data_IF_792847044370
#
_entry.id   IF_792847044370
#
_cell.length_a   1.000
_cell.length_b   1.000
_cell.length_c   1.000
_cell.angle_alpha   90.00
_cell.angle_beta   90.00
_cell.angle_gamma   90.00
#
_symmetry.space_group_name_H-M   'P 1'
#
loop_
_entity.id
_entity.type
_entity.pdbx_description
1 polymer ?
#
# COMPACT_ATOMS: atom_id res chain seq x y z
N UNK A 1 -20.67 -1.75 3.33
CA UNK A 1 -20.54 -1.64 1.74
C UNK A 1 -19.37 -1.03 1.09
N UNK A 2 -17.99 -1.87 1.51
CA UNK A 2 -16.94 -1.98 1.15
C UNK A 2 -17.31 -1.59 -0.56
N UNK A 3 -17.00 -0.70 -1.17
CA UNK A 3 -16.85 -0.40 -2.88
C UNK A 3 -15.00 -0.49 -3.08
N UNK A 4 -14.58 -2.10 -2.98
CA UNK A 4 -13.64 -2.25 -4.08
C UNK A 4 -13.81 -2.03 -5.53
N UNK A 5 -13.24 -0.98 -5.42
CA UNK A 5 -13.06 -0.56 -6.91
C UNK A 5 -12.19 -1.27 -7.26
N UNK A 6 -12.19 -2.48 -7.75
CA UNK A 6 -11.47 -3.37 -8.94
C UNK A 6 -10.95 -2.53 -10.28
N UNK A 7 -9.52 -2.12 -10.18
CA UNK A 7 -9.11 -1.30 -11.52
C UNK A 7 -9.42 -2.09 -12.74
N UNK A 8 -10.02 -1.30 -13.78
CA UNK A 8 -10.44 -1.62 -14.89
C UNK A 8 -9.19 -3.11 -15.34
N UNK A 9 -8.39 -2.84 -15.28
CA UNK A 9 -7.16 -4.02 -15.52
C UNK A 9 -7.52 -4.86 -15.20
N UNK A 10 -7.77 -5.15 -13.90
CA UNK A 10 -7.69 -6.03 -12.64
C UNK A 10 -9.05 -6.60 -13.09
N UNK A 11 -9.98 -6.44 -13.97
CA UNK A 11 -11.51 -6.82 -14.50
C UNK A 11 -11.43 -7.74 -15.37
N UNK A 12 -10.81 -7.39 -16.60
CA UNK A 12 -10.42 -7.88 -17.60
C UNK A 12 -9.36 -8.98 -17.06
N UNK A 13 -8.53 -9.13 -16.66
CA UNK A 13 -7.10 -10.33 -16.32
C UNK A 13 -8.22 -11.24 -15.00
N UNK A 14 -9.37 -11.16 -14.63
CA UNK A 14 -9.85 -12.16 -13.95
C UNK A 14 -10.73 -13.23 -15.05
N UNK A 15 -10.94 -12.45 -16.01
CA UNK A 15 -11.37 -13.32 -16.88
C UNK A 15 -10.63 -13.98 -18.00
N UNK A 16 -9.62 -13.46 -18.32
CA UNK A 16 -8.42 -13.82 -18.70
C UNK A 16 -7.56 -15.55 -18.01
N UNK A 17 -7.53 -15.22 -16.70
CA UNK A 17 -6.98 -16.01 -15.55
C UNK A 17 -8.33 -16.85 -15.31
N UNK A 18 -9.39 -17.17 -16.15
CA UNK A 18 -10.12 -17.80 -16.06
C UNK A 18 -10.59 -18.65 -17.15
N UNK A 19 -10.03 -18.20 -17.89
CA UNK A 19 -10.18 -19.14 -19.73
C UNK A 19 -8.86 -19.52 -19.78
N UNK A 20 -7.70 -19.22 -18.70
CA UNK A 20 -6.39 -19.59 -19.00
C UNK A 20 -6.52 -20.96 -17.85
N UNK A 21 -7.93 -21.20 -16.88
CA UNK A 21 -7.79 -22.59 -15.70
C UNK A 21 -6.80 -21.90 -14.75
N UNK A 22 -6.43 -20.87 -14.38
CA UNK A 22 -5.98 -20.25 -13.06
C UNK A 22 -6.55 -20.30 -11.99
N UNK A 23 -6.04 -21.32 -10.70
CA UNK A 23 -7.70 -21.16 -9.82
C UNK A 23 -7.29 -19.64 -9.13
N UNK A 24 -8.09 -19.36 -8.27
CA UNK A 24 -8.71 -17.84 -8.02
C UNK A 24 -7.73 -17.44 -6.90
N UNK A 25 -6.85 -18.52 -6.01
CA UNK A 25 -6.03 -18.77 -5.31
C UNK A 25 -4.77 -17.60 -5.61
N UNK A 26 -4.80 -18.03 -6.43
CA UNK A 26 -3.21 -17.52 -7.28
C UNK A 26 -3.04 -16.08 -8.05
N UNK A 27 -4.41 -15.18 -8.24
CA UNK A 27 -4.19 -14.17 -8.67
C UNK A 27 -3.80 -12.80 -8.01
N UNK A 28 -3.61 -12.95 -6.63
CA UNK A 28 -3.04 -12.15 -6.00
C UNK A 28 -1.72 -12.44 -5.95
N UNK A 29 -0.38 -13.57 -5.82
CA UNK A 29 0.60 -13.64 -6.32
C UNK A 29 1.26 -13.54 -7.79
N UNK A 30 0.13 -14.05 -8.65
CA UNK A 30 0.65 -13.32 -9.84
C UNK A 30 0.72 -11.53 -9.80
N UNK A 31 0.04 -11.44 -9.47
CA UNK A 31 -0.53 -9.64 -9.48
C UNK A 31 0.91 -9.14 -8.68
N UNK A 32 1.15 -9.60 -7.62
CA UNK A 32 2.55 -9.66 -6.62
C UNK A 32 3.93 -9.36 -7.61
N UNK A 33 4.27 -10.48 -8.04
CA UNK A 33 4.93 -10.77 -9.07
C UNK A 33 5.41 -9.76 -10.86
N UNK A 34 4.00 -9.22 -10.73
CA UNK A 34 4.11 -8.43 -11.54
C UNK A 34 4.67 -6.57 -11.38
N UNK A 35 3.76 -6.44 -10.03
CA UNK A 35 4.47 -5.61 -9.36
C UNK A 35 5.80 -5.16 -8.98
N UNK A 36 6.37 -6.58 -8.31
CA UNK A 36 7.72 -6.42 -7.90
C UNK A 36 9.09 -5.90 -9.03
N UNK A 37 8.75 -6.05 -9.87
CA UNK A 37 9.45 -5.34 -10.73
C UNK A 37 9.60 -3.78 -11.16
N UNK A 38 8.65 -3.34 -11.02
CA UNK A 38 8.27 -1.76 -10.64
C UNK A 38 8.69 -1.55 -9.49
N UNK A 39 8.22 -1.96 -8.43
CA UNK A 39 8.73 -1.45 -7.11
C UNK A 39 10.44 -1.36 -6.89
N UNK A 40 10.95 -2.19 -7.64
CA UNK A 40 12.24 -2.83 -7.63
C UNK A 40 12.96 -1.36 -8.69
N UNK A 41 12.46 -1.25 -9.45
CA UNK A 41 13.25 0.01 -10.66
C UNK A 41 12.58 1.54 -10.16
N UNK A 42 11.65 1.94 -9.52
CA UNK A 42 11.38 2.64 -8.19
C UNK A 42 12.28 3.40 -7.49
N UNK A 43 12.55 1.75 -6.58
CA UNK A 43 13.53 1.75 -5.74
C UNK A 43 14.58 2.18 -6.09
N UNK A 44 15.31 1.43 -7.17
CA UNK A 44 16.86 2.40 -7.85
C UNK A 44 16.73 3.30 -8.26
N UNK A 45 15.45 3.90 -8.84
CA UNK A 45 15.62 5.24 -9.17
C UNK A 45 15.80 6.22 -7.66
N UNK A 46 14.64 6.04 -6.91
CA UNK A 46 15.23 7.28 -5.57
C UNK A 46 16.51 6.98 -4.86
N UNK A 47 17.03 5.96 -5.15
CA UNK A 47 18.60 5.72 -4.42
C UNK A 47 19.29 6.20 -5.39
N UNK A 48 19.03 6.27 -6.94
CA UNK A 48 20.14 6.91 -7.67
C UNK A 48 20.02 8.56 -7.77
N UNK A 49 18.61 8.97 -7.97
CA UNK A 49 18.33 10.72 -8.03
C UNK A 49 18.18 11.51 -6.39
N UNK A 50 18.40 10.66 -5.54
CA UNK A 50 17.91 11.36 -3.99
C UNK A 50 17.69 10.97 -3.04
N UNK A 51 19.05 10.45 -2.06
CA UNK A 51 19.30 10.25 -1.10
C UNK A 51 18.12 10.60 0.02
N UNK A 52 16.83 11.28 -0.45
CA UNK A 52 16.56 11.73 0.85
C UNK A 52 15.77 10.81 1.22
N UNK A 53 15.91 10.95 2.94
CA UNK A 53 15.37 10.37 3.85
C UNK A 53 13.50 10.72 4.07
N UNK A 54 13.03 10.05 3.49
CA UNK A 54 11.23 10.16 3.72
C UNK A 54 11.08 10.59 5.56
N UNK A 55 11.07 11.47 5.95
CA UNK A 55 10.64 11.79 6.92
C UNK A 55 9.63 13.11 7.25
N UNK A 56 8.41 12.41 7.19
CA UNK A 56 6.87 13.23 7.45
C UNK A 56 6.97 14.33 8.83
N UNK A 57 6.64 15.56 8.57
CA UNK A 57 5.98 16.14 9.65
C UNK A 57 4.95 15.70 10.08
N UNK A 58 4.57 15.82 11.07
CA UNK A 58 2.84 15.16 11.76
C UNK A 58 2.85 16.81 12.60
N UNK A 59 1.50 17.18 12.56
CA UNK A 59 1.27 18.71 13.06
C UNK A 59 0.08 17.72 14.36
N UNK A 60 0.91 18.33 15.46
CA UNK A 60 -0.30 17.61 16.54
C UNK A 60 -1.31 18.24 16.91
N UNK A 61 -2.96 18.49 16.83
CA UNK A 61 -4.10 19.20 16.97
C UNK A 61 -4.54 19.25 18.05
N UNK A 62 -3.68 18.18 19.11
CA UNK A 62 -3.78 18.38 20.60
C UNK A 62 -3.64 19.20 21.71
N UNK A 63 -4.48 19.45 22.25
CA UNK A 63 -4.63 20.41 23.24
C UNK A 63 -3.64 20.33 24.29
N UNK A 64 -3.00 20.89 24.98
CA UNK A 64 -1.68 20.41 25.86
C UNK A 64 -2.35 20.17 27.15
N UNK A 65 -2.50 19.04 27.70
CA UNK A 65 -3.02 18.81 28.78
C UNK A 65 -1.92 18.50 30.10
N UNK A 66 -2.63 19.36 30.95
CA UNK A 66 -1.85 19.21 32.89
C UNK A 66 -1.68 17.61 32.78
N UNK A 67 -0.92 17.18 34.17
CA UNK A 67 -0.84 15.93 33.69
C UNK A 67 -1.61 15.98 35.49
N UNK A 68 -2.93 15.07 35.86
CA UNK A 68 -3.34 14.62 36.84
C UNK A 68 -2.58 13.28 37.25
N UNK A 69 -2.05 13.48 38.45
CA UNK A 69 -1.73 12.22 39.51
C UNK A 69 -2.78 11.30 38.92
N UNK A 70 -2.76 9.76 38.96
CA UNK A 70 -3.32 8.76 39.08
C UNK A 70 -4.34 8.71 40.71
N UNK A 71 -4.10 9.35 41.55
CA UNK A 71 -4.63 8.79 42.70
C UNK A 71 -5.61 10.25 42.80
N UNK A 72 -5.83 11.17 42.14
CA UNK A 72 -6.82 12.37 41.68
C UNK A 72 -7.26 12.69 40.02
N UNK A 73 -7.60 11.29 39.74
CA UNK A 73 -8.50 11.12 38.70
C UNK A 73 -9.34 10.70 38.83
#
# INVERSE_FOLDING_TARGET
>A
MHKVDISYADYYSGFVYRMLGIPPELYTPIFAIARIVGWSAHRLEELINSHKIIRPAYKSVAKRREYTPMAER
#
